data_IF_811517482696
#
_entry.id   IF_811517482696
#
_cell.length_a   1.000
_cell.length_b   1.000
_cell.length_c   1.000
_cell.angle_alpha   90.00
_cell.angle_beta   90.00
_cell.angle_gamma   90.00
#
_symmetry.space_group_name_H-M   'P 1'
#
loop_
_entity.id
_entity.type
_entity.pdbx_description
1 polymer ?
#
# COMPACT_ATOMS: atom_id res chain seq x y z
N UNK A 1 78.27 30.21 61.01
CA UNK A 1 79.02 29.41 60.04
C UNK A 1 77.28 29.01 59.24
N UNK A 2 76.95 29.72 58.53
CA UNK A 2 75.73 29.58 58.10
C UNK A 2 75.69 29.21 56.87
N UNK A 3 75.60 27.61 55.94
CA UNK A 3 75.57 27.14 55.31
C UNK A 3 74.15 28.11 54.84
N UNK A 4 74.12 28.24 53.39
CA UNK A 4 72.98 28.56 52.62
C UNK A 4 72.83 27.52 51.65
N UNK A 5 71.83 26.61 51.25
CA UNK A 5 71.48 25.22 50.56
C UNK A 5 70.46 26.19 49.70
N UNK A 6 71.19 26.32 48.49
CA UNK A 6 70.34 26.78 47.63
C UNK A 6 69.26 26.17 47.05
N UNK A 7 68.23 26.44 46.85
CA UNK A 7 66.85 26.55 46.60
C UNK A 7 66.43 26.54 44.59
N UNK A 8 67.44 26.38 43.99
CA UNK A 8 66.88 26.39 42.50
C UNK A 8 67.29 24.81 41.81
N UNK A 9 65.86 24.23 41.27
CA UNK A 9 65.96 23.04 40.53
C UNK A 9 64.80 22.78 40.28
N UNK A 10 63.85 23.37 40.75
CA UNK A 10 62.22 22.63 40.22
C UNK A 10 61.38 23.69 39.62
N UNK A 11 61.97 24.82 39.53
CA UNK A 11 60.93 25.33 38.09
C UNK A 11 61.15 25.38 36.93
N UNK A 12 62.98 24.72 36.66
CA UNK A 12 63.19 24.45 35.39
C UNK A 12 62.57 23.65 34.81
N UNK A 13 62.36 22.17 35.42
CA UNK A 13 61.80 20.54 35.27
C UNK A 13 60.67 20.91 35.52
N UNK A 14 59.81 21.76 35.86
CA UNK A 14 57.94 22.08 35.41
C UNK A 14 58.37 22.53 33.85
N UNK A 15 58.96 23.69 33.95
CA UNK A 15 59.10 24.07 32.57
C UNK A 15 59.03 23.59 31.35
N UNK A 16 60.27 22.81 31.29
CA UNK A 16 60.42 21.59 30.57
C UNK A 16 59.51 20.81 30.41
N UNK A 17 58.60 20.18 31.34
CA UNK A 17 57.60 19.33 31.45
C UNK A 17 56.66 19.82 30.87
N UNK A 18 56.29 21.14 30.97
CA UNK A 18 55.20 21.84 30.25
C UNK A 18 55.46 22.20 28.80
N UNK A 19 56.46 22.42 28.44
CA UNK A 19 56.80 22.82 27.41
C UNK A 19 57.09 21.24 26.40
N UNK A 20 57.63 20.41 26.67
CA UNK A 20 57.73 18.92 26.21
C UNK A 20 55.93 18.28 26.01
N UNK A 21 55.32 18.77 26.84
CA UNK A 21 53.52 18.45 26.80
C UNK A 21 52.58 19.39 25.89
N UNK A 22 53.38 20.82 25.60
CA UNK A 22 52.80 21.72 24.57
C UNK A 22 53.06 21.28 23.42
N UNK A 23 54.54 20.51 22.94
CA UNK A 23 54.94 19.90 21.95
C UNK A 23 54.56 18.61 21.02
N UNK A 24 54.48 17.88 22.24
CA UNK A 24 53.62 16.77 22.43
C UNK A 24 52.41 17.33 21.49
N UNK A 25 51.29 17.98 22.31
CA UNK A 25 49.85 18.18 21.98
C UNK A 25 49.70 18.77 20.43
N UNK A 26 50.94 19.55 20.28
CA UNK A 26 51.12 19.99 18.59
C UNK A 26 51.00 19.52 17.70
N UNK A 27 52.02 17.90 18.16
CA UNK A 27 51.83 17.10 17.05
C UNK A 27 51.08 16.09 16.87
N UNK A 28 50.35 15.70 18.26
CA UNK A 28 49.48 14.93 18.73
C UNK A 28 48.21 15.25 18.17
N UNK A 29 47.52 16.30 18.17
CA UNK A 29 46.10 16.61 17.96
C UNK A 29 45.83 16.32 16.46
N UNK A 30 46.79 17.29 15.96
CA UNK A 30 46.38 17.19 14.57
C UNK A 30 46.39 15.57 13.66
N UNK A 31 47.02 14.71 13.87
CA UNK A 31 46.93 12.87 13.73
C UNK A 31 45.56 12.45 14.67
N UNK A 32 45.21 12.73 15.71
CA UNK A 32 44.17 12.56 16.45
C UNK A 32 42.90 12.95 15.68
N UNK A 33 43.06 14.41 15.10
CA UNK A 33 42.18 14.47 14.23
C UNK A 33 41.60 14.13 13.08
N UNK A 34 42.82 14.30 11.93
CA UNK A 34 42.93 13.43 10.68
C UNK A 34 42.03 11.56 11.02
N UNK A 35 42.69 11.28 12.28
CA UNK A 35 41.82 9.71 12.24
C UNK A 35 40.43 9.65 12.53
N UNK A 36 40.13 10.62 13.36
CA UNK A 36 38.41 10.84 13.90
C UNK A 36 37.81 11.17 12.86
N UNK A 37 38.55 12.14 11.26
CA UNK A 37 37.72 13.01 10.69
C UNK A 37 37.51 11.95 9.56
N UNK A 38 38.21 10.73 9.24
CA UNK A 38 38.66 9.44 8.39
C UNK A 38 37.41 8.86 8.97
N UNK A 39 37.74 8.25 10.29
CA UNK A 39 36.49 7.25 11.09
C UNK A 39 35.14 8.14 10.71
N UNK A 40 35.16 9.00 10.99
CA UNK A 40 33.52 9.66 10.69
C UNK A 40 33.10 9.69 8.70
N UNK A 41 33.76 9.74 8.28
CA UNK A 41 33.11 9.44 6.54
C UNK A 41 33.35 8.11 6.12
N UNK A 42 34.30 7.24 6.77
CA UNK A 42 33.84 5.58 7.00
C UNK A 42 32.57 5.70 7.59
N UNK A 43 32.21 5.81 8.69
CA UNK A 43 31.04 5.76 9.08
C UNK A 43 29.59 6.03 8.56
N UNK A 44 30.11 7.61 7.99
CA UNK A 44 28.79 7.85 7.41
C UNK A 44 28.93 7.33 5.89
N UNK A 45 30.02 6.63 5.30
CA UNK A 45 29.59 6.30 4.01
C UNK A 45 29.17 4.90 4.00
N UNK A 46 29.17 4.28 5.05
CA UNK A 46 28.83 2.43 5.55
C UNK A 46 27.31 3.02 5.99
N UNK A 47 26.76 4.06 6.60
CA UNK A 47 25.87 4.28 7.08
C UNK A 47 24.77 4.76 5.70
N UNK A 48 25.24 5.86 4.67
CA UNK A 48 24.76 5.47 3.50
C UNK A 48 24.41 4.22 2.62
N UNK A 49 25.24 3.79 2.30
CA UNK A 49 25.07 2.41 1.70
C UNK A 49 23.99 1.56 2.19
N UNK A 50 24.31 1.25 4.13
CA UNK A 50 23.27 0.53 4.90
C UNK A 50 21.71 1.42 3.92
N UNK A 51 21.46 2.59 4.00
CA UNK A 51 20.27 3.20 3.85
C UNK A 51 19.93 3.04 2.44
N UNK A 52 20.37 2.48 1.24
CA UNK A 52 20.70 2.62 -0.34
C UNK A 52 19.88 0.92 -0.17
N UNK A 53 21.22 0.47 0.63
CA UNK A 53 19.97 -1.36 0.31
C UNK A 53 19.14 -1.69 1.14
N UNK A 54 18.37 -0.95 2.22
CA UNK A 54 17.32 -1.07 2.64
C UNK A 54 16.34 0.20 1.51
N UNK A 55 16.68 0.54 1.21
CA UNK A 55 15.61 1.29 -0.12
C UNK A 55 15.52 0.37 -1.35
N UNK A 56 16.90 -0.55 -1.75
CA UNK A 56 16.88 -1.02 -2.97
C UNK A 56 16.02 -2.59 -2.84
N UNK A 57 16.06 -2.93 -1.34
CA UNK A 57 15.16 -4.30 -0.78
C UNK A 57 14.06 -4.10 -0.82
N UNK A 58 13.25 -2.87 -0.23
CA UNK A 58 12.22 -2.52 -0.22
C UNK A 58 11.33 -2.52 -1.17
N UNK A 59 12.69 -1.80 -2.24
CA UNK A 59 12.36 -1.64 -3.80
C UNK A 59 11.53 -2.86 -4.46
N UNK A 60 12.41 -3.82 -4.24
CA UNK A 60 12.42 -5.24 -5.07
C UNK A 60 11.25 -6.29 -4.13
N UNK A 61 10.94 -5.85 -2.85
CA UNK A 61 9.71 -6.61 -2.37
C UNK A 61 8.24 -5.76 -2.86
N UNK A 62 8.22 -4.49 -2.81
CA UNK A 62 7.20 -4.05 -3.89
C UNK A 62 6.90 -4.34 -4.89
N UNK A 63 8.41 -4.38 -5.91
CA UNK A 63 7.82 -5.18 -7.37
C UNK A 63 7.71 -6.79 -7.36
N UNK A 64 8.55 -7.43 -6.17
CA UNK A 64 8.12 -8.76 -5.71
C UNK A 64 6.38 -9.23 -5.80
N UNK A 65 6.20 -8.45 -4.76
CA UNK A 65 4.45 -8.13 -4.10
C UNK A 65 3.55 -7.91 -5.63
N UNK A 66 3.65 -6.87 -6.04
CA UNK A 66 2.79 -6.50 -7.41
C UNK A 66 3.14 -7.71 -8.63
N UNK A 67 4.13 -8.06 -8.78
CA UNK A 67 4.50 -9.15 -9.71
C UNK A 67 3.61 -10.69 -9.48
N UNK A 68 3.44 -10.84 -7.60
CA UNK A 68 2.35 -12.02 -7.49
C UNK A 68 1.23 -11.48 -7.74
N UNK A 69 0.98 -10.30 -7.51
CA UNK A 69 -0.50 -9.75 -7.61
C UNK A 69 -0.93 -10.20 -8.85
N UNK A 70 -0.18 -9.35 -9.62
CA UNK A 70 -0.68 -9.31 -11.06
C UNK A 70 -0.66 -11.00 -12.01
N UNK A 71 -0.34 -11.84 -11.48
CA UNK A 71 -0.40 -13.21 -11.79
C UNK A 71 -1.96 -13.83 -11.54
N UNK A 72 -2.12 -13.79 -10.05
CA UNK A 72 -2.91 -14.01 -9.08
C UNK A 72 -4.66 -13.39 -10.28
N UNK A 73 -4.32 -12.20 -10.07
CA UNK A 73 -5.13 -11.24 -10.53
C UNK A 73 -5.21 -12.08 -12.35
N UNK A 74 -4.32 -12.10 -12.84
CA UNK A 74 -4.86 -12.85 -14.06
C UNK A 74 -5.41 -14.29 -14.12
N UNK A 75 -5.27 -15.11 -13.46
CA UNK A 75 -5.86 -16.58 -13.31
C UNK A 75 -7.18 -16.24 -12.55
N UNK A 76 -7.92 -15.24 -11.91
CA UNK A 76 -8.96 -14.84 -11.48
C UNK A 76 -9.77 -14.43 -12.91
N UNK A 77 -9.10 -13.76 -13.51
CA UNK A 77 -9.92 -13.05 -14.78
C UNK A 77 -10.01 -14.16 -15.67
N UNK A 78 -9.71 -15.24 -15.52
CA UNK A 78 -9.26 -16.17 -16.51
C UNK A 78 -10.78 -16.91 -16.16
N UNK A 79 -10.36 -17.57 -14.62
CA UNK A 79 -11.39 -17.99 -14.37
C UNK A 79 -13.15 -17.42 -14.34
N UNK A 80 -12.85 -16.04 -14.41
CA UNK A 80 -14.22 -15.08 -14.57
C UNK A 80 -14.65 -15.93 -15.72
N UNK A 81 -13.83 -15.57 -17.08
CA UNK A 81 -14.50 -16.12 -18.58
C UNK A 81 -15.26 -17.11 -18.37
N UNK A 82 -14.37 -18.48 -17.98
CA UNK A 82 -15.28 -19.56 -17.91
C UNK A 82 -16.13 -20.15 -16.94
N UNK A 83 -16.78 -18.79 -15.80
CA UNK A 83 -17.53 -18.94 -15.13
C UNK A 83 -17.43 -20.27 -14.18
N UNK A 84 -16.41 -20.27 -13.45
CA UNK A 84 -16.04 -21.74 -12.74
C UNK A 84 -15.54 -21.09 -11.55
N UNK A 85 -15.53 -19.80 -11.37
CA UNK A 85 -15.41 -19.21 -9.62
C UNK A 85 -16.71 -19.51 -8.89
N UNK A 86 -15.74 -19.62 -7.70
CA UNK A 86 -16.24 -19.82 -6.22
C UNK A 86 -16.77 -17.69 -5.99
N UNK A 87 -18.23 -17.83 -4.67
CA UNK A 87 -18.63 -16.37 -4.32
C UNK A 87 -17.29 -15.88 -4.08
N UNK A 88 -16.40 -15.73 -3.37
CA UNK A 88 -15.42 -15.32 -2.75
C UNK A 88 -14.45 -15.32 -4.40
N UNK A 89 -14.11 -16.27 -5.10
CA UNK A 89 -13.38 -16.12 -6.34
C UNK A 89 -13.61 -14.88 -7.12
N UNK A 90 -15.24 -14.52 -7.27
CA UNK A 90 -15.85 -13.70 -8.05
C UNK A 90 -15.66 -11.69 -7.38
N UNK A 91 -15.48 -11.99 -5.76
CA UNK A 91 -15.41 -10.75 -5.59
C UNK A 91 -13.53 -10.29 -5.41
N UNK A 92 -12.78 -11.25 -5.52
CA UNK A 92 -11.63 -11.24 -6.04
C UNK A 92 -11.24 -10.77 -7.85
N UNK A 93 -12.34 -11.37 -9.05
CA UNK A 93 -12.00 -11.42 -9.76
C UNK A 93 -12.84 -9.69 -10.10
N UNK A 94 -13.63 -9.36 -9.50
CA UNK A 94 -13.93 -7.59 -9.22
C UNK A 94 -12.86 -7.04 -9.09
N UNK A 95 -12.20 -6.92 -7.58
CA UNK A 95 -11.16 -6.32 -7.18
C UNK A 95 -10.06 -6.11 -8.44
N UNK A 96 -10.16 -7.65 -8.82
CA UNK A 96 -8.86 -7.57 -10.27
C UNK A 96 -9.05 -6.74 -11.41
N UNK A 97 -10.54 -6.46 -12.06
CA UNK A 97 -11.03 -5.73 -12.37
C UNK A 97 -10.52 -4.22 -12.24
N UNK A 98 -11.05 -3.91 -11.09
CA UNK A 98 -10.61 -2.65 -10.54
C UNK A 98 -9.07 -2.09 -10.74
N UNK A 99 -8.02 -2.79 -10.27
CA UNK A 99 -6.92 -2.35 -10.46
C UNK A 99 -6.62 -2.42 -12.13
N UNK A 100 -6.79 -3.61 -12.71
CA UNK A 100 -6.74 -3.46 -14.36
C UNK A 100 -7.25 -2.23 -14.58
N UNK A 101 -8.22 -1.45 -14.50
CA UNK A 101 -8.54 -0.77 -15.06
C UNK A 101 -8.65 1.14 -14.07
N UNK A 102 -7.10 0.90 -13.23
CA UNK A 102 -6.34 1.98 -12.56
C UNK A 102 -7.14 2.22 -11.34
N UNK A 103 -7.95 1.98 -10.78
CA UNK A 103 -8.50 1.98 -8.85
C UNK A 103 -7.09 1.73 -8.37
N UNK A 104 -7.27 2.57 -7.45
CA UNK A 104 -6.45 2.72 -6.22
C UNK A 104 -7.19 2.24 -5.10
N UNK A 105 -5.92 1.63 -3.56
CA UNK A 105 -6.52 1.50 -2.53
C UNK A 105 -7.97 0.30 -3.06
N UNK A 106 -7.93 -0.80 -3.99
CA UNK A 106 -8.25 -1.87 -3.78
C UNK A 106 -8.39 -2.87 -2.87
N UNK A 107 -9.77 -3.12 -2.34
CA UNK A 107 -9.94 -4.01 -1.09
C UNK A 107 -10.83 -4.83 -1.43
N UNK A 108 -10.43 -6.22 -1.07
CA UNK A 108 -11.81 -7.23 -1.04
C UNK A 108 -12.76 -6.95 0.56
N UNK A 109 -13.28 -6.74 1.21
CA UNK A 109 -14.08 -6.73 2.13
C UNK A 109 -15.14 -7.45 2.81
N UNK A 110 -15.85 -8.60 1.66
CA UNK A 110 -16.87 -9.34 1.92
C UNK A 110 -16.46 -10.79 2.82
N UNK A 111 -17.56 -11.10 3.66
CA UNK A 111 -17.44 -11.92 4.99
C UNK A 111 -18.55 -11.31 5.93
N UNK A 112 -18.36 -12.02 6.89
CA UNK A 112 -19.51 -11.70 8.24
C UNK A 112 -19.27 -9.95 8.41
N UNK A 113 -20.08 -9.18 8.56
CA UNK A 113 -20.46 -8.18 9.08
C UNK A 113 -19.89 -7.01 8.35
N UNK A 114 -19.31 -7.16 6.76
CA UNK A 114 -19.41 -6.30 5.48
C UNK A 114 -20.75 -5.18 5.39
N UNK A 115 -21.81 -5.60 5.70
CA UNK A 115 -22.90 -4.67 5.47
C UNK A 115 -22.95 -4.81 4.32
N UNK A 116 -23.01 -5.39 3.55
CA UNK A 116 -23.62 -5.55 1.87
C UNK A 116 -22.24 -5.14 1.05
N UNK A 117 -20.90 -4.74 1.66
CA UNK A 117 -19.78 -4.30 0.94
C UNK A 117 -18.60 -5.29 0.35
N UNK A 118 -18.26 -5.85 -1.14
CA UNK A 118 -17.55 -7.09 -1.01
C UNK A 118 -16.52 -6.13 -1.66
N UNK A 119 -16.59 -5.23 -2.71
CA UNK A 119 -15.05 -4.77 -2.72
C UNK A 119 -15.42 -3.24 -2.91
N UNK A 120 -14.22 -2.27 -2.23
CA UNK A 120 -13.90 -1.39 -1.98
C UNK A 120 -12.72 -0.66 -2.95
N UNK A 121 -12.93 0.37 -3.56
CA UNK A 121 -11.83 0.90 -4.38
C UNK A 121 -11.66 2.71 -4.52
N UNK A 122 -10.74 3.26 -5.15
CA UNK A 122 -10.75 4.63 -5.36
C UNK A 122 -10.62 4.63 -6.90
N UNK A 123 -11.91 4.92 -7.45
CA UNK A 123 -11.00 5.13 -9.44
C UNK A 123 -10.30 6.09 -9.59
N UNK A 124 -9.76 6.23 -10.74
CA UNK A 124 -8.87 6.98 -11.03
C UNK A 124 -9.10 8.84 -10.99
N UNK A 125 -10.29 8.99 -11.33
CA UNK A 125 -11.07 10.65 -10.48
C UNK A 125 -11.03 10.88 -9.21
N UNK A 126 -11.13 9.60 -8.34
CA UNK A 126 -10.84 9.98 -7.10
C UNK A 126 -12.37 9.86 -6.40
N UNK A 127 -13.09 9.16 -7.13
CA UNK A 127 -14.84 9.03 -6.16
C UNK A 127 -14.38 7.66 -5.63
N UNK A 128 -15.31 7.36 -4.88
CA UNK A 128 -15.46 5.90 -3.87
C UNK A 128 -15.93 5.24 -4.39
N UNK A 129 -15.67 3.71 -4.55
CA UNK A 129 -16.44 2.73 -5.45
C UNK A 129 -16.52 1.67 -4.03
N UNK A 130 -17.61 1.13 -4.24
CA UNK A 130 -18.47 -0.04 -3.67
C UNK A 130 -19.54 -0.87 -4.24
N UNK A 131 -18.92 -1.96 -4.23
CA UNK A 131 -19.25 -3.01 -5.33
C UNK A 131 -19.72 -4.03 -4.15
N UNK A 132 -20.86 -5.00 -5.09
CA UNK A 132 -21.54 -6.09 -4.10
C UNK A 132 -21.70 -6.93 -5.54
N UNK A 133 -20.93 -8.03 -4.97
CA UNK A 133 -20.96 -8.89 -5.63
C UNK A 133 -22.03 -10.14 -5.52
N UNK A 134 -22.80 -10.80 -6.43
CA UNK A 134 -23.75 -11.27 -6.58
C UNK A 134 -23.64 -12.37 -7.49
N UNK A 135 -23.21 -13.48 -7.10
CA UNK A 135 -22.54 -15.13 -8.09
C UNK A 135 -23.87 -15.84 -8.15
N UNK A 136 -24.64 -16.14 -9.00
CA UNK A 136 -25.26 -17.16 -9.52
C UNK A 136 -24.91 -17.93 -10.40
N UNK A 137 -25.34 -19.71 -9.97
CA UNK A 137 -24.94 -20.64 -10.68
C UNK A 137 -26.15 -20.80 -11.88
N UNK A 138 -27.09 -20.90 -12.05
CA UNK A 138 -28.08 -21.06 -12.61
C UNK A 138 -29.18 -20.16 -13.32
N UNK A 139 -28.81 -18.58 -13.55
CA UNK A 139 -29.47 -17.90 -14.46
C UNK A 139 -30.57 -16.94 -13.61
N UNK A 140 -30.58 -17.15 -12.59
CA UNK A 140 -31.56 -16.55 -11.69
C UNK A 140 -31.42 -15.00 -11.45
N UNK A 141 -33.05 -14.07 -11.79
CA UNK A 141 -32.41 -12.77 -11.65
C UNK A 141 -32.34 -12.23 -9.70
N UNK A 142 -31.41 -11.35 -10.07
CA UNK A 142 -31.31 -10.79 -8.80
C UNK A 142 -32.58 -9.80 -8.20
N UNK A 143 -33.05 -10.09 -6.59
CA UNK A 143 -34.25 -9.94 -6.41
C UNK A 143 -33.84 -7.82 -5.64
N UNK A 144 -34.89 -7.45 -5.31
CA UNK A 144 -34.95 -5.94 -4.66
C UNK A 144 -34.35 -6.48 -3.41
N UNK A 145 -34.66 -7.79 -2.65
CA UNK A 145 -34.05 -7.56 -1.18
C UNK A 145 -32.67 -7.82 -1.42
N UNK A 146 -31.69 -8.23 -2.23
CA UNK A 146 -30.59 -8.04 -2.16
C UNK A 146 -29.99 -6.77 -2.06
N UNK A 147 -30.44 -5.73 -3.54
CA UNK A 147 -30.33 -4.53 -3.89
C UNK A 147 -30.67 -3.52 -2.50
N UNK A 148 -31.86 -3.75 -1.79
CA UNK A 148 -32.33 -2.95 -0.66
C UNK A 148 -31.20 -3.32 0.11
N UNK A 149 -30.84 -4.35 0.65
CA UNK A 149 -29.87 -4.27 1.75
C UNK A 149 -28.36 -3.49 1.46
N UNK A 150 -28.20 -3.65 0.36
CA UNK A 150 -26.92 -2.73 -0.05
C UNK A 150 -27.03 -1.62 0.14
N UNK A 151 -28.18 -1.11 -0.70
CA UNK A 151 -28.71 -0.15 -0.88
C UNK A 151 -28.77 1.25 0.55
N UNK A 152 -29.19 0.16 1.68
CA UNK A 152 -28.99 1.02 2.92
C UNK A 152 -28.02 1.25 3.56
N UNK A 153 -26.60 0.69 2.88
CA UNK A 153 -25.10 0.62 3.51
C UNK A 153 -24.47 1.75 2.44
N UNK A 154 -24.54 1.29 1.53
CA UNK A 154 -23.64 1.74 0.47
C UNK A 154 -23.21 3.29 0.61
N UNK A 155 -23.90 4.27 0.47
CA UNK A 155 -23.91 5.02 0.59
C UNK A 155 -23.65 5.92 2.18
N UNK A 156 -24.67 5.62 2.98
CA UNK A 156 -24.50 6.22 4.49
C UNK A 156 -22.97 5.11 5.48
N UNK A 157 -22.61 4.01 5.00
CA UNK A 157 -21.88 3.53 6.13
C UNK A 157 -20.73 3.76 4.90
N UNK A 158 -20.67 2.92 3.82
CA UNK A 158 -19.12 3.17 3.33
C UNK A 158 -18.68 4.03 2.68
N UNK A 159 -19.81 5.23 2.57
CA UNK A 159 -19.62 6.27 1.73
C UNK A 159 -19.16 6.33 0.45
N UNK A 160 -20.05 5.35 -0.42
CA UNK A 160 -19.35 5.55 -1.53
C UNK A 160 -20.46 6.23 -2.38
N UNK A 161 -19.22 7.54 -3.40
CA UNK A 161 -20.04 8.37 -4.82
C UNK A 161 -20.38 7.04 -5.85
N UNK A 162 -19.78 5.95 -6.10
CA UNK A 162 -19.82 5.07 -6.72
C UNK A 162 -20.72 3.47 -6.23
N UNK A 163 -22.32 3.82 -5.95
CA UNK A 163 -22.27 1.94 -5.70
C UNK A 163 -22.92 1.06 -6.78
N UNK A 164 -22.53 -0.02 -6.92
CA UNK A 164 -22.79 -1.39 -7.78
C UNK A 164 -23.16 -2.24 -7.62
N UNK A 165 -24.02 -2.99 -7.95
CA UNK A 165 -24.09 -4.70 -7.49
C UNK A 165 -24.01 -5.20 -8.99
N UNK A 166 -22.61 -6.18 -8.56
CA UNK A 166 -22.55 -6.75 -10.16
C UNK A 166 -22.67 -8.19 -10.01
N UNK A 167 -23.56 -8.48 -10.85
CA UNK A 167 -23.85 -10.77 -10.88
C UNK A 167 -23.66 -11.12 -12.21
N UNK A 168 -23.24 -12.37 -12.09
CA UNK A 168 -23.03 -13.45 -13.34
C UNK A 168 -24.29 -13.92 -13.81
N UNK A 169 -25.66 -13.54 -12.80
CA UNK A 169 -27.08 -13.48 -13.14
C UNK A 169 -27.59 -12.55 -14.58
N UNK A 170 -28.53 -13.22 -15.51
CA UNK A 170 -28.65 -12.24 -16.83
C UNK A 170 -29.41 -11.16 -16.16
N UNK A 171 -30.11 -11.22 -15.62
CA UNK A 171 -31.25 -10.17 -15.13
C UNK A 171 -31.66 -9.60 -13.64
N UNK A 172 -31.86 -8.55 -13.48
CA UNK A 172 -32.41 -8.02 -12.13
C UNK A 172 -34.29 -7.82 -12.29
N UNK A 173 -34.87 -8.29 -11.05
CA UNK A 173 -36.17 -8.44 -11.63
C UNK A 173 -36.57 -6.96 -11.59
N UNK A 174 -38.39 -6.24 -12.03
CA UNK A 174 -38.65 -5.10 -12.04
C UNK A 174 -38.37 -4.38 -10.40
N UNK A 175 -38.59 -4.83 -9.44
CA UNK A 175 -38.76 -4.23 -8.48
C UNK A 175 -36.99 -3.48 -8.06
N UNK A 176 -36.19 -4.72 -8.04
CA UNK A 176 -34.83 -4.39 -8.20
C UNK A 176 -34.00 -3.23 -8.69
N UNK A 177 -34.86 -3.21 -10.21
CA UNK A 177 -34.81 -2.12 -11.12
C UNK A 177 -35.35 -0.91 -10.49
N UNK A 178 -36.24 -0.72 -10.02
CA UNK A 178 -36.98 0.40 -9.63
C UNK A 178 -36.65 1.00 -8.32
N UNK A 179 -36.20 -0.22 -7.70
CA UNK A 179 -34.81 0.91 -5.99
C UNK A 179 -34.04 0.59 -6.59
N UNK A 180 -32.78 0.09 -7.18
CA UNK A 180 -31.90 0.66 -7.55
C UNK A 180 -31.44 2.08 -8.28
N UNK A 181 -32.79 2.46 -9.25
CA UNK A 181 -33.06 3.73 -9.70
C UNK A 181 -33.00 4.70 -8.53
N UNK A 182 -33.90 4.64 -7.77
CA UNK A 182 -34.25 5.64 -6.48
C UNK A 182 -32.89 5.67 -5.56
N UNK A 183 -32.14 4.21 -5.32
CA UNK A 183 -31.03 4.47 -4.96
C UNK A 183 -29.91 4.82 -4.81
N UNK A 184 -29.70 5.30 -6.42
CA UNK A 184 -28.46 5.99 -6.71
C UNK A 184 -27.89 4.40 -6.85
N UNK A 185 -28.35 3.46 -7.24
CA UNK A 185 -26.71 1.93 -7.16
C UNK A 185 -27.11 1.60 -8.70
N UNK A 186 -25.72 1.33 -9.53
CA UNK A 186 -25.98 0.99 -10.56
C UNK A 186 -26.00 -0.18 -10.83
N UNK A 187 -27.06 -1.18 -11.53
CA UNK A 187 -26.94 -2.81 -11.49
C UNK A 187 -25.96 -2.72 -13.10
N UNK A 188 -25.08 -3.94 -12.95
CA UNK A 188 -24.77 -4.69 -13.74
C UNK A 188 -24.69 -5.93 -14.02
N UNK A 189 -25.68 -6.86 -14.86
CA UNK A 189 -26.17 -7.62 -14.96
C UNK A 189 -24.63 -8.55 -15.62
N UNK A 190 -25.21 -10.27 -15.85
CA UNK A 190 -23.27 -10.99 -16.71
C UNK A 190 -23.36 -10.39 -17.85
N UNK A 191 -24.02 -10.07 -19.07
CA UNK A 191 -23.51 -9.17 -20.14
C UNK A 191 -22.83 -8.07 -20.10
N UNK A 192 -23.48 -6.78 -19.12
CA UNK A 192 -22.51 -5.77 -18.94
C UNK A 192 -21.03 -6.33 -18.06
N UNK A 193 -21.16 -7.08 -17.06
CA UNK A 193 -19.94 -7.42 -16.79
C UNK A 193 -18.94 -8.22 -17.60
N UNK A 194 -19.72 -9.00 -18.25
CA UNK A 194 -18.61 -9.31 -19.72
C UNK A 194 -17.90 -8.61 -20.89
N UNK A 195 -19.22 -7.40 -20.92
CA UNK A 195 -18.88 -6.26 -21.70
C UNK A 195 -17.48 -5.74 -20.74
N UNK A 196 -17.10 -4.85 -19.54
CA UNK A 196 -16.44 -4.84 -19.00
C UNK A 196 -15.39 -5.44 -18.64
N UNK A 197 -15.48 -6.84 -18.43
CA UNK A 197 -14.53 -8.06 -18.09
C UNK A 197 -13.00 -7.87 -19.80
N UNK A 198 -13.87 -7.88 -20.58
CA UNK A 198 -13.38 -7.78 -22.16
C UNK A 198 -13.18 -6.62 -22.61
N UNK A 199 -13.49 -5.83 -22.08
CA UNK A 199 -12.99 -4.00 -22.34
C UNK A 199 -13.29 -3.77 -23.72
N UNK A 200 -14.83 -4.03 -23.84
CA UNK A 200 -15.82 -3.72 -24.53
C UNK A 200 -16.99 -2.90 -24.52
N UNK A 201 -17.08 -2.78 -23.11
CA UNK A 201 -17.94 -1.74 -22.60
C UNK A 201 -17.15 -1.28 -21.33
N UNK A 202 -17.87 0.12 -20.71
CA UNK A 202 -17.70 0.82 -19.57
C UNK A 202 -17.36 0.11 -18.81
N UNK A 203 -16.32 0.78 -17.44
CA UNK A 203 -16.37 0.64 -16.45
C UNK A 203 -17.71 1.03 -15.58
N UNK A 204 -18.02 0.68 -14.51
CA UNK A 204 -19.50 0.86 -13.69
C UNK A 204 -19.25 2.04 -13.36
N UNK A 205 -17.83 2.98 -13.11
CA UNK A 205 -17.66 4.54 -12.75
C UNK A 205 -17.64 5.26 -13.52
N UNK A 206 -17.54 4.64 -14.96
CA UNK A 206 -17.10 5.91 -16.48
C UNK A 206 -18.40 6.63 -16.80
#
# INVERSE_FOLDING_TARGET
MGRRRGRRGRGSDAAALMFMAAVAALVVAPKVADIAERQAVVLASAGMCALAAVAVAAVLVVRHRRRVRARDDARVLVALRQNSLSPSEFEEALAALCRRDGCSDVRVVGGSGDLGADVIACAPDGRRIVLQAKRYRNGRSVGSQDVQRFGGTAHTIHGADVAAVVTTAHTFTPQARAYAAKARILLVPARELAAWESQTGPAPWD
#
